data_IF_774792852813
#
_entry.id   IF_774792852813
#
_cell.length_a   1.000
_cell.length_b   1.000
_cell.length_c   1.000
_cell.angle_alpha   90.00
_cell.angle_beta   90.00
_cell.angle_gamma   90.00
#
_symmetry.space_group_name_H-M   'P 1'
#
loop_
_entity.id
_entity.type
_entity.pdbx_description
1 polymer ?
#
# COMPACT_ATOMS: atom_id res chain seq x y z
N UNK A 1 -3.51 -3.27 -8.09
CA UNK A 1 -2.32 -2.13 -8.09
C UNK A 1 -1.12 -2.93 -7.00
N UNK A 2 -0.27 -2.10 -6.79
CA UNK A 2 0.55 -2.54 -5.69
C UNK A 2 0.26 -2.16 -4.58
N UNK A 3 -1.04 -2.63 -4.11
CA UNK A 3 -1.46 -2.84 -2.50
C UNK A 3 -0.48 -3.60 -1.35
N UNK A 4 0.30 -2.76 -0.35
CA UNK A 4 0.88 -2.92 0.28
C UNK A 4 -0.04 -2.91 1.61
N UNK A 5 0.88 -3.45 2.97
CA UNK A 5 0.04 -3.94 4.04
C UNK A 5 0.13 -4.74 4.60
N UNK A 6 0.26 -5.13 6.41
CA UNK A 6 0.39 -5.90 7.23
C UNK A 6 -0.32 -7.32 6.84
N UNK A 7 0.33 -8.52 7.18
CA UNK A 7 -0.37 -9.83 6.91
C UNK A 7 -0.16 -10.50 5.65
N UNK A 8 0.37 -9.72 4.50
CA UNK A 8 0.73 -10.31 3.35
C UNK A 8 1.43 -11.24 2.76
N UNK A 9 1.73 -12.43 2.62
CA UNK A 9 2.64 -13.65 2.53
C UNK A 9 2.87 -14.18 1.02
N UNK A 10 2.52 -13.21 0.12
CA UNK A 10 2.14 -13.99 -1.09
C UNK A 10 3.53 -14.40 -1.75
N UNK A 11 4.18 -15.32 -2.47
CA UNK A 11 5.21 -14.95 -3.27
C UNK A 11 5.49 -13.91 -4.08
N UNK A 12 6.40 -13.36 -4.74
CA UNK A 12 6.40 -12.90 -6.03
C UNK A 12 5.70 -11.37 -5.72
N UNK A 13 6.07 -10.99 -4.44
CA UNK A 13 5.39 -9.31 -4.20
C UNK A 13 6.68 -8.72 -3.14
N UNK A 14 6.79 -7.86 -3.99
CA UNK A 14 7.90 -6.95 -3.54
C UNK A 14 8.29 -7.16 -1.53
N UNK A 15 7.07 -5.92 -1.43
CA UNK A 15 7.03 -6.45 0.54
C UNK A 15 7.29 -6.91 1.02
N UNK A 16 6.41 -8.69 0.79
CA UNK A 16 6.51 -9.39 1.60
C UNK A 16 7.53 -10.30 1.10
N UNK A 17 8.49 -10.50 0.45
CA UNK A 17 9.79 -11.15 -0.22
C UNK A 17 10.56 -10.38 0.54
N UNK A 18 10.92 -8.99 0.48
CA UNK A 18 11.85 -8.33 0.87
C UNK A 18 11.93 -8.49 2.33
N UNK A 19 10.79 -8.38 3.39
CA UNK A 19 10.47 -8.35 4.53
C UNK A 19 11.03 -9.78 5.52
N UNK A 20 10.37 -10.80 4.40
CA UNK A 20 11.05 -12.47 4.75
C UNK A 20 12.57 -12.44 4.56
N UNK A 21 13.14 -11.89 3.50
CA UNK A 21 14.60 -11.69 3.83
C UNK A 21 15.23 -10.83 4.58
N UNK A 22 14.92 -9.86 4.15
CA UNK A 22 15.80 -8.79 6.04
C UNK A 22 15.46 -9.69 7.33
N UNK A 23 14.07 -10.25 7.51
CA UNK A 23 14.36 -10.61 9.04
C UNK A 23 14.82 -12.28 9.05
N UNK A 24 15.51 -12.83 8.01
CA UNK A 24 16.62 -13.68 8.16
C UNK A 24 17.92 -13.34 7.65
N UNK A 25 18.07 -11.92 7.74
CA UNK A 25 19.49 -10.97 7.53
C UNK A 25 19.40 -11.63 5.78
N UNK A 26 19.36 -11.69 5.03
CA UNK A 26 19.78 -11.21 3.81
C UNK A 26 19.51 -10.60 2.62
N UNK A 27 20.33 -9.77 1.68
CA UNK A 27 20.04 -9.14 0.66
C UNK A 27 18.85 -9.85 -0.24
N UNK A 28 18.30 -8.83 -0.49
CA UNK A 28 17.37 -8.96 -1.81
C UNK A 28 17.82 -8.52 -3.18
N UNK A 29 17.80 -9.19 -4.30
CA UNK A 29 17.95 -8.96 -5.38
C UNK A 29 16.78 -8.43 -6.50
N UNK A 30 17.01 -6.55 -6.53
CA UNK A 30 15.63 -6.04 -7.17
C UNK A 30 16.26 -6.20 -8.96
N UNK A 31 15.15 -6.23 -9.25
CA UNK A 31 15.06 -6.46 -11.25
C UNK A 31 14.63 -5.22 -11.80
N UNK A 32 13.73 -4.51 -11.25
CA UNK A 32 13.46 -2.95 -11.74
C UNK A 32 13.05 -1.99 -10.80
N UNK A 33 14.85 -1.18 -10.36
CA UNK A 33 14.88 -0.52 -9.02
C UNK A 33 13.50 0.99 -9.33
N UNK A 34 14.00 0.92 -11.01
CA UNK A 34 13.69 2.34 -10.99
C UNK A 34 11.84 2.23 -11.74
N UNK A 35 11.09 1.51 -11.81
CA UNK A 35 9.41 1.04 -12.35
C UNK A 35 8.70 1.88 -11.30
N UNK A 36 7.82 2.24 -11.59
CA UNK A 36 7.02 3.42 -11.06
C UNK A 36 5.96 2.42 -10.89
N UNK A 37 5.59 2.22 -9.77
CA UNK A 37 4.32 1.98 -8.64
C UNK A 37 3.08 2.57 -8.29
N UNK A 38 1.93 2.74 -8.28
CA UNK A 38 0.99 3.09 -7.87
C UNK A 38 1.03 2.52 -6.33
N UNK A 39 2.02 2.87 -5.39
CA UNK A 39 1.84 2.20 -4.09
C UNK A 39 0.48 2.76 -3.52
N UNK A 40 -0.24 1.68 -2.25
CA UNK A 40 -1.01 2.04 -1.42
C UNK A 40 -1.40 1.07 0.03
N UNK A 41 -1.56 1.74 1.09
CA UNK A 41 -2.00 0.45 1.67
C UNK A 41 -2.99 -0.33 1.73
N UNK A 42 -3.30 -1.40 2.12
CA UNK A 42 -4.43 -1.90 1.67
C UNK A 42 -5.70 -1.53 2.03
N UNK A 43 -6.05 -0.52 3.29
CA UNK A 43 -6.55 -0.08 3.64
C UNK A 43 -7.18 1.39 2.76
N UNK A 44 -6.69 1.56 1.64
CA UNK A 44 -7.41 2.59 0.84
C UNK A 44 -8.13 2.01 -0.14
N UNK A 45 -7.89 1.30 -1.03
CA UNK A 45 -8.75 0.17 -1.59
C UNK A 45 -10.08 -0.74 -1.10
N UNK A 46 -10.08 -1.01 0.62
CA UNK A 46 -10.73 -1.29 1.03
C UNK A 46 -11.76 -0.35 1.54
N UNK A 47 -11.26 1.29 1.69
CA UNK A 47 -12.52 1.90 2.01
C UNK A 47 -13.19 2.57 0.74
N UNK A 48 -12.46 2.20 -0.47
CA UNK A 48 -13.25 2.75 -1.80
C UNK A 48 -14.36 1.01 -2.09
N UNK A 49 -14.02 -0.10 -1.62
CA UNK A 49 -15.36 -1.35 -1.84
C UNK A 49 -16.34 -0.52 -0.80
N UNK A 50 -16.02 0.08 0.34
CA UNK A 50 -17.09 0.43 1.48
C UNK A 50 -17.50 1.47 0.60
N UNK A 51 -17.36 2.81 0.62
CA UNK A 51 -17.75 3.75 -0.33
C UNK A 51 -19.09 2.65 -1.79
N UNK A 52 -18.12 2.03 -2.21
CA UNK A 52 -18.55 1.46 -3.52
C UNK A 52 -20.25 0.95 -2.92
N UNK A 53 -19.97 0.13 -1.82
CA UNK A 53 -20.89 -0.83 -1.28
C UNK A 53 -22.17 0.17 -0.92
N UNK A 54 -21.65 1.52 -0.52
CA UNK A 54 -22.80 2.10 0.13
C UNK A 54 -23.61 2.92 -1.26
N UNK A 55 -22.69 3.21 -2.07
CA UNK A 55 -23.57 3.78 -3.41
C UNK A 55 -24.50 2.79 -4.17
N UNK A 56 -24.19 1.65 -3.99
CA UNK A 56 -24.84 -0.05 -4.52
C UNK A 56 -26.04 0.11 -3.81
N UNK A 57 -26.01 -0.27 -2.22
CA UNK A 57 -27.11 0.11 -1.58
C UNK A 57 -28.48 0.80 -2.06
N UNK A 58 -27.49 2.03 -2.72
CA UNK A 58 -28.99 3.23 -3.13
C UNK A 58 -29.18 3.21 -4.56
N UNK A 59 -28.87 1.38 -5.24
CA UNK A 59 -29.57 1.36 -6.45
C UNK A 59 -28.71 2.26 -7.10
N UNK A 60 -27.69 2.65 -7.07
CA UNK A 60 -26.44 3.51 -7.80
C UNK A 60 -25.43 2.71 -8.76
N UNK A 61 -24.83 3.11 -9.59
CA UNK A 61 -23.39 2.24 -10.20
C UNK A 61 -23.55 1.21 -10.50
N UNK A 62 -24.40 0.46 -10.69
CA UNK A 62 -24.34 -0.96 -10.89
C UNK A 62 -23.97 -0.97 -12.37
N UNK A 63 -23.25 -2.12 -12.40
CA UNK A 63 -22.19 -2.43 -13.23
C UNK A 63 -21.09 -1.86 -13.89
N UNK A 64 -20.68 -0.98 -13.28
CA UNK A 64 -19.82 0.42 -13.13
C UNK A 64 -18.58 0.04 -12.64
N UNK A 65 -17.08 -0.24 -13.05
CA UNK A 65 -16.00 -0.38 -13.27
C UNK A 65 -15.04 0.82 -12.29
N UNK A 66 -14.26 0.56 -11.41
CA UNK A 66 -13.74 2.06 -10.37
C UNK A 66 -12.47 1.37 -9.92
N UNK A 67 -11.44 2.58 -10.47
CA UNK A 67 -9.72 2.21 -10.03
C UNK A 67 -9.96 3.05 -8.21
N UNK A 68 -9.26 2.26 -7.48
CA UNK A 68 -8.79 2.99 -6.16
C UNK A 68 -7.42 2.79 -6.34
N UNK A 69 -6.71 4.06 -6.09
CA UNK A 69 -5.22 4.07 -5.95
C UNK A 69 -4.25 5.54 -5.33
N UNK A 70 -3.23 5.88 -5.31
CA UNK A 70 -2.98 6.69 -4.55
C UNK A 70 -3.21 7.93 -5.86
N UNK A 71 -3.22 9.45 -4.83
CA UNK A 71 -2.82 10.51 -5.91
C UNK A 71 -1.72 10.58 -7.11
N UNK A 72 -2.68 11.11 -7.95
CA UNK A 72 -1.37 11.46 -9.72
C UNK A 72 -0.18 11.84 -9.29
N UNK A 73 -0.03 12.52 -8.20
CA UNK A 73 0.90 13.32 -7.90
C UNK A 73 2.11 12.22 -7.05
N UNK A 74 1.25 10.95 -6.64
CA UNK A 74 2.05 10.17 -5.95
C UNK A 74 2.80 9.28 -6.73
N UNK A 75 4.22 9.26 -7.42
CA UNK A 75 4.83 8.35 -8.52
C UNK A 75 6.09 8.09 -7.71
N UNK A 76 6.00 6.89 -7.09
CA UNK A 76 7.23 6.48 -6.40
C UNK A 76 7.90 5.17 -6.85
N UNK A 77 8.88 5.39 -7.36
CA UNK A 77 9.72 4.06 -7.97
C UNK A 77 9.89 2.67 -7.23
N UNK A 78 10.28 1.74 -6.95
CA UNK A 78 10.74 0.66 -5.94
C UNK A 78 12.06 1.34 -5.27
N UNK A 79 12.64 1.70 -5.90
CA UNK A 79 14.19 2.48 -5.10
C UNK A 79 13.47 3.02 -3.74
N UNK A 80 12.58 4.33 -4.27
CA UNK A 80 12.10 5.26 -3.36
C UNK A 80 11.29 3.81 -2.34
N UNK A 81 10.58 3.21 -2.49
CA UNK A 81 9.79 2.57 -1.73
C UNK A 81 10.89 1.53 -0.91
N UNK A 82 12.12 1.13 -1.22
CA UNK A 82 12.84 0.43 -0.17
C UNK A 82 13.77 1.43 0.54
N UNK A 83 13.87 2.85 0.49
CA UNK A 83 14.80 3.77 0.88
C UNK A 83 13.44 4.27 2.19
N UNK A 84 12.52 4.51 1.32
CA UNK A 84 11.43 4.91 2.85
C UNK A 84 11.45 3.71 4.09
N UNK A 85 11.56 2.44 3.19
CA UNK A 85 11.45 1.26 4.05
C UNK A 85 12.07 1.62 5.49
N UNK A 86 13.56 1.50 4.64
CA UNK A 86 14.85 1.62 5.81
C UNK A 86 14.79 2.59 7.18
N UNK A 87 13.64 3.51 7.03
CA UNK A 87 13.34 4.46 8.04
C UNK A 87 12.64 3.32 9.28
N UNK A 88 12.05 2.57 8.96
CA UNK A 88 11.12 1.73 9.90
C UNK A 88 11.56 0.18 10.09
N UNK A 89 12.42 -0.10 9.28
CA UNK A 89 13.22 -1.42 9.30
C UNK A 89 15.01 -1.71 9.13
N UNK A 90 15.13 -2.24 9.91
CA UNK A 90 16.52 -2.40 10.45
C UNK A 90 17.27 -3.10 9.22
N UNK A 91 18.52 -2.97 8.90
CA UNK A 91 19.03 -3.89 7.96
C UNK A 91 18.74 -4.44 6.37
N UNK A 92 18.11 -3.19 6.02
CA UNK A 92 17.42 -3.42 4.80
C UNK A 92 18.82 -3.49 3.77
N UNK A 93 18.44 -4.39 2.98
CA UNK A 93 19.66 -4.93 1.90
C UNK A 93 19.11 -5.15 0.62
N UNK A 94 19.22 -4.31 -0.54
CA UNK A 94 18.95 -4.91 -1.71
C UNK A 94 20.12 -4.91 -2.81
N UNK A 95 20.59 -5.82 -3.96
CA UNK A 95 21.32 -5.30 -4.89
C UNK A 95 20.25 -4.69 -6.44
N UNK A 96 20.94 -4.30 -6.41
CA UNK A 96 20.54 -3.38 -8.36
C UNK A 96 20.96 -4.92 -9.50
N UNK A 97 20.10 -5.51 -10.17
CA UNK A 97 20.45 -6.60 -10.74
C UNK A 97 19.59 -6.67 -12.21
N UNK A 98 19.55 -4.95 -12.58
CA UNK A 98 18.75 -4.97 -13.28
C UNK A 98 19.56 -4.94 -14.90
N UNK A 99 21.12 -4.88 -14.93
CA UNK A 99 21.64 -5.56 -15.84
C UNK A 99 22.09 -6.48 -16.05
N UNK A 100 21.65 -7.28 -15.37
CA UNK A 100 22.15 -8.71 -15.36
C UNK A 100 21.34 -9.74 -15.78
N UNK A 101 20.19 -9.67 -16.42
CA UNK A 101 19.11 -10.04 -17.13
C UNK A 101 18.49 -9.77 -18.59
N UNK A 102 18.74 -10.53 -19.21
CA UNK A 102 17.64 -10.74 -20.46
C UNK A 102 16.20 -9.84 -19.80
N UNK A 103 15.88 -8.69 -20.44
CA UNK A 103 14.67 -8.01 -20.10
C UNK A 103 13.06 -8.37 -20.27
N UNK A 104 12.54 -9.02 -19.76
CA UNK A 104 11.24 -9.42 -19.84
C UNK A 104 10.70 -7.72 -19.18
N UNK A 105 9.98 -7.12 -21.15
CA UNK A 105 9.99 -6.33 -19.98
C UNK A 105 8.53 -5.43 -19.37
N UNK A 106 8.96 -5.64 -18.22
CA UNK A 106 7.92 -4.70 -17.33
C UNK A 106 7.57 -3.44 -17.69
N UNK A 107 6.07 -3.03 -17.59
CA UNK A 107 6.08 -1.50 -17.78
C UNK A 107 6.91 -1.11 -16.94
N UNK A 108 7.96 0.38 -17.11
CA UNK A 108 8.39 1.23 -16.35
C UNK A 108 7.56 2.03 -15.67
N UNK A 109 6.16 2.42 -15.87
CA UNK A 109 4.99 3.20 -15.49
C UNK A 109 4.12 2.34 -15.49
N UNK A 110 3.41 2.05 -14.30
CA UNK A 110 2.10 2.24 -14.32
C UNK A 110 1.34 3.01 -12.77
N UNK A 111 0.17 3.53 -13.65
CA UNK A 111 -0.61 4.35 -13.25
C UNK A 111 -2.01 4.19 -13.06
N UNK A 112 -2.89 4.61 -11.82
CA UNK A 112 -4.03 4.27 -12.05
C UNK A 112 -5.05 6.01 -12.00
N UNK A 113 -5.80 5.88 -12.84
CA UNK A 113 -6.71 6.97 -13.02
C UNK A 113 -8.03 6.58 -11.86
N UNK A 114 -7.96 7.58 -11.05
CA UNK A 114 -9.22 7.15 -10.26
C UNK A 114 -10.04 8.67 -9.95
N UNK A 115 -10.12 9.06 -10.48
CA UNK A 115 -11.00 10.40 -11.34
C UNK A 115 -12.29 10.29 -11.32
N UNK A 116 -12.82 9.10 -11.73
CA UNK A 116 -14.24 8.85 -12.01
C UNK A 116 -14.69 8.01 -9.89
N UNK A 117 -13.70 7.34 -9.79
CA UNK A 117 -13.68 7.32 -8.50
C UNK A 117 -14.09 8.35 -6.91
N UNK A 118 -13.14 9.61 -7.58
CA UNK A 118 -13.53 10.41 -7.15
C UNK A 118 -14.80 11.39 -7.17
N UNK A 119 -15.21 11.34 -8.63
CA UNK A 119 -16.51 12.08 -9.36
C UNK A 119 -17.70 11.54 -8.52
N UNK A 120 -18.20 10.03 -8.70
CA UNK A 120 -19.03 9.43 -8.63
C UNK A 120 -19.56 8.26 -7.39
N UNK A 121 -17.83 8.51 -6.56
CA UNK A 121 -18.42 8.27 -4.99
C UNK A 121 -17.93 9.39 -4.37
N UNK A 122 -17.38 10.38 -4.34
CA UNK A 122 -16.50 11.25 -3.45
C UNK A 122 -15.38 10.58 -3.20
N UNK A 123 -15.05 9.91 -3.57
CA UNK A 123 -13.61 8.55 -2.98
C UNK A 123 -12.48 9.26 -3.09
N UNK A 124 -11.25 9.71 -2.47
CA UNK A 124 -10.40 9.53 -2.55
C UNK A 124 -9.18 8.78 -1.34
N UNK A 125 -7.76 8.87 -1.88
CA UNK A 125 -7.13 8.33 -1.09
C UNK A 125 -6.34 8.72 0.03
N UNK A 126 -6.74 8.34 1.67
CA UNK A 126 -6.40 9.16 2.53
C UNK A 126 -5.20 9.30 3.38
N UNK A 127 -3.82 8.57 2.85
CA UNK A 127 -2.71 8.28 3.11
C UNK A 127 -1.57 8.77 2.18
N UNK A 128 -0.56 9.30 2.56
CA UNK A 128 0.28 9.45 1.91
C UNK A 128 1.91 8.23 1.60
N UNK A 129 2.49 8.67 0.99
CA UNK A 129 3.55 7.24 0.53
C UNK A 129 4.26 7.00 1.89
N UNK A 130 4.59 7.72 2.55
CA UNK A 130 5.35 7.72 3.97
C UNK A 130 4.81 6.48 5.02
N UNK A 131 3.22 7.42 5.30
CA UNK A 131 2.84 6.56 5.83
C UNK A 131 1.84 5.69 5.62
N UNK A 132 2.02 4.96 4.45
CA UNK A 132 1.49 3.71 3.55
C UNK A 132 2.91 2.48 3.81
N UNK A 133 3.90 3.20 3.90
CA UNK A 133 5.29 2.61 4.04
C UNK A 133 5.27 2.17 5.22
N UNK A 134 4.89 3.19 6.35
CA UNK A 134 5.31 3.33 7.72
C UNK A 134 4.33 2.23 8.00
N UNK A 135 3.21 2.42 7.88
CA UNK A 135 2.13 1.39 8.39
C UNK A 135 2.57 -0.27 8.37
N UNK A 136 2.53 -0.19 6.69
CA UNK A 136 3.12 -1.70 6.25
C UNK A 136 4.31 -2.36 7.55
N UNK A 137 5.59 -1.52 7.38
CA UNK A 137 6.62 -2.06 7.73
C UNK A 137 6.36 -1.95 9.09
N UNK A 138 5.66 -1.39 10.22
CA UNK A 138 5.24 -1.20 11.23
C UNK A 138 5.10 -2.69 12.22
N UNK A 139 3.65 -3.39 11.18
CA UNK A 139 2.71 -4.28 11.31
C UNK A 139 4.10 -5.51 11.44
N UNK A 140 4.82 -5.26 9.96
CA UNK A 140 5.73 -6.48 9.86
C UNK A 140 6.90 -6.85 10.97
N UNK A 141 6.99 -5.21 11.43
CA UNK A 141 8.46 -5.64 12.49
C UNK A 141 7.58 -5.83 14.25
N UNK A 142 6.51 -5.37 14.23
CA UNK A 142 5.76 -6.20 15.73
C UNK A 142 5.64 -7.56 15.16
N UNK A 143 4.99 -7.92 14.08
CA UNK A 143 5.15 -9.43 14.24
C UNK A 143 6.56 -10.27 14.26
N UNK A 144 7.89 -9.77 13.84
CA UNK A 144 9.18 -10.45 13.84
C UNK A 144 9.60 -10.40 15.26
N UNK A 145 8.99 -9.17 16.51
CA UNK A 145 9.86 -9.26 17.42
C UNK A 145 8.97 -9.81 18.29
N UNK A 146 8.12 -10.93 17.93
CA UNK A 146 7.86 -12.01 18.30
C UNK A 146 6.11 -11.54 20.02
N UNK A 147 5.89 -10.88 19.25
CA UNK A 147 4.64 -10.42 19.80
C UNK A 147 3.16 -10.86 19.13
N UNK A 148 2.97 -12.23 18.85
CA UNK A 148 2.21 -12.11 17.68
C UNK A 148 0.70 -12.38 17.96
N UNK A 149 0.58 -12.08 19.95
CA UNK A 149 -0.83 -12.52 20.56
C UNK A 149 -1.49 -11.04 20.65
N UNK A 150 -0.54 -9.83 20.29
CA UNK A 150 -1.34 -8.97 19.53
C UNK A 150 -1.45 -8.20 18.55
N UNK A 151 -0.84 -8.67 17.29
CA UNK A 151 -1.47 -8.78 16.09
C UNK A 151 -3.17 -8.12 15.80
N UNK A 152 -3.95 -8.42 16.57
CA UNK A 152 -5.33 -8.25 15.84
C UNK A 152 -5.29 -6.79 16.83
N UNK A 153 -4.85 -6.69 18.00
CA UNK A 153 -5.33 -5.50 18.82
C UNK A 153 -4.28 -3.84 17.96
N UNK A 154 -3.26 -4.37 17.14
CA UNK A 154 -2.52 -3.77 16.67
C UNK A 154 -3.22 -3.22 15.02
N UNK A 155 -3.54 -4.55 14.30
CA UNK A 155 -4.44 -4.11 13.00
C UNK A 155 -5.72 -2.93 13.51
N UNK A 156 -6.26 -3.52 14.55
CA UNK A 156 -7.49 -2.70 14.95
C UNK A 156 -6.91 -1.18 14.86
N UNK A 157 -5.74 -0.89 15.84
CA UNK A 157 -5.50 0.43 16.24
C UNK A 157 -4.68 0.69 14.70
N UNK A 158 -4.21 0.25 14.03
CA UNK A 158 -3.69 0.66 12.31
C UNK A 158 -5.33 1.18 11.67
N UNK A 159 -6.34 0.55 11.62
CA UNK A 159 -7.43 0.83 11.15
C UNK A 159 -8.23 2.24 12.36
N UNK A 160 -8.16 2.35 12.96
CA UNK A 160 -8.25 3.68 14.11
C UNK A 160 -7.32 4.70 13.63
N UNK A 161 -6.35 4.64 13.41
CA UNK A 161 -5.20 5.71 13.07
C UNK A 161 -5.73 6.43 11.62
N UNK A 162 -5.90 5.05 10.84
CA UNK A 162 -6.44 5.65 9.51
C UNK A 162 -7.73 6.52 9.89
N UNK A 163 -8.90 6.35 10.11
CA UNK A 163 -10.16 6.93 10.28
C UNK A 163 -10.00 8.16 10.86
N UNK A 164 -8.88 8.34 11.54
CA UNK A 164 -8.42 9.73 12.25
C UNK A 164 -7.35 10.29 11.32
N UNK A 165 -7.00 9.77 10.86
CA UNK A 165 -6.28 10.71 9.47
C UNK A 165 -7.22 10.73 8.15
N UNK A 166 -8.23 9.91 8.05
CA UNK A 166 -9.46 10.25 7.06
C UNK A 166 -10.31 11.14 7.48
N UNK A 167 -10.43 11.49 8.69
CA UNK A 167 -11.56 12.65 9.81
C UNK A 167 -10.58 13.83 9.38
N UNK A 168 -9.18 14.13 9.66
CA UNK A 168 -8.09 14.96 9.80
C UNK A 168 -8.11 15.62 8.76
N UNK A 169 -8.51 14.98 7.72
CA UNK A 169 -8.12 15.29 6.04
C UNK A 169 -9.48 15.57 5.38
N UNK A 170 -11.12 15.26 6.29
CA UNK A 170 -11.78 15.92 5.99
C UNK A 170 -12.18 14.86 5.00
N UNK A 171 -12.16 14.04 4.79
CA UNK A 171 -12.82 12.48 4.25
C UNK A 171 -14.17 12.15 4.41
N UNK A 172 -15.12 12.42 3.25
CA UNK A 172 -16.39 12.17 3.53
C UNK A 172 -16.91 11.45 4.32
N UNK A 173 -16.47 9.94 4.53
CA UNK A 173 -17.01 8.94 5.27
C UNK A 173 -16.53 9.15 6.68
N UNK A 174 -15.24 9.94 7.23
CA UNK A 174 -15.26 9.63 8.36
C UNK A 174 -15.57 10.57 8.73
N UNK A 175 -16.22 11.96 8.15
CA UNK A 175 -16.95 13.30 8.93
C UNK A 175 -17.99 12.83 9.70
N UNK A 176 -18.43 11.66 9.56
CA UNK A 176 -19.92 11.04 9.74
C UNK A 176 -19.66 10.41 11.28
N UNK A 177 -18.83 9.68 11.36
CA UNK A 177 -18.41 9.15 12.43
C UNK A 177 -18.38 9.70 14.21
#
# INVERSE_FOLDING_TARGET
GNVIGGGDWAVDRIMPDCIRAWSANKTVDIRSPKAIRPWQHVLEPLSGYLALAVALSNARKHGEAYNFGPTANQNYSVSELLDETIKYWDNVRWNDVSQSRLHLHEADLLKLNCDKALFDLNWRPTLKFEETVRMTVEWYKLFYENDTGTMYDFSIAQIEEYTQLAKSRGIEWAASS
#
